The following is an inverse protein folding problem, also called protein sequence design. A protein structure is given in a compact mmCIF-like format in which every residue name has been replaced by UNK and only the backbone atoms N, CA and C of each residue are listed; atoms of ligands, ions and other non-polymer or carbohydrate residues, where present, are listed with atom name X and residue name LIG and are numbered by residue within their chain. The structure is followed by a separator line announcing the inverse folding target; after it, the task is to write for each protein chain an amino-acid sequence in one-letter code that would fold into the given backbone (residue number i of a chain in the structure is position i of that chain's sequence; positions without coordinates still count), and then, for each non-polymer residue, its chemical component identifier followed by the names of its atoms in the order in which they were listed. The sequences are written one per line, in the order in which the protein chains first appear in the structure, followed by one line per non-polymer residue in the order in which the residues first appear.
data_IF_802227853921
#
_entry.id   IF_802227853921
#
_cell.length_a   1.000
_cell.length_b   1.000
_cell.length_c   1.000
_cell.angle_alpha   90.00
_cell.angle_beta   90.00
_cell.angle_gamma   90.00
#
_symmetry.space_group_name_H-M   'P 1'
#
loop_
_entity.id
_entity.type
_entity.pdbx_description
1 polymer ?
#
# COMPACT_ATOMS: atom_id res chain seq x y z
N UNK A 1 -32.82 -19.90 -31.15
CA UNK A 1 -32.06 -19.37 -30.03
C UNK A 1 -31.29 -18.60 -30.83
N UNK A 2 -32.01 -16.82 -30.61
CA UNK A 2 -31.58 -16.07 -31.20
C UNK A 2 -30.15 -15.24 -30.03
N UNK A 3 -29.05 -14.88 -30.24
CA UNK A 3 -28.11 -14.65 -29.72
C UNK A 3 -28.23 -12.81 -29.67
N UNK A 4 -28.52 -12.41 -28.36
CA UNK A 4 -28.79 -10.96 -28.28
C UNK A 4 -27.26 -10.35 -28.10
N UNK A 5 -26.71 -9.76 -28.98
CA UNK A 5 -25.68 -8.63 -29.19
C UNK A 5 -25.81 -7.49 -28.46
N UNK A 6 -25.19 -7.20 -27.32
CA UNK A 6 -25.17 -6.09 -26.62
C UNK A 6 -24.30 -4.86 -27.37
N UNK A 7 -24.28 -3.87 -28.12
CA UNK A 7 -23.77 -3.04 -28.43
C UNK A 7 -23.46 -1.91 -27.01
N UNK A 8 -22.28 -2.19 -26.96
CA UNK A 8 -21.84 -0.62 -25.99
C UNK A 8 -20.96 0.22 -26.70
N UNK A 9 -22.45 1.07 -26.49
CA UNK A 9 -21.80 2.63 -26.80
C UNK A 9 -21.14 3.54 -25.77
N UNK A 10 -19.92 4.07 -25.84
CA UNK A 10 -19.69 4.87 -25.06
C UNK A 10 -20.08 6.14 -25.11
N UNK A 11 -20.45 6.91 -23.71
CA UNK A 11 -21.38 8.03 -23.71
C UNK A 11 -19.93 8.92 -23.36
N UNK A 12 -19.12 9.39 -23.78
CA UNK A 12 -17.88 10.47 -24.14
C UNK A 12 -17.84 10.69 -25.65
N UNK A 13 -18.61 12.03 -26.01
CA UNK A 13 -18.37 13.01 -26.95
C UNK A 13 -18.37 14.46 -25.86
N UNK A 14 -17.04 15.26 -26.14
CA UNK A 14 -17.26 16.49 -25.33
C UNK A 14 -16.48 17.28 -24.13
N UNK A 15 -14.93 16.21 -24.60
CA UNK A 15 -13.91 16.97 -24.01
C UNK A 15 -13.17 17.77 -25.12
N UNK A 16 -12.62 18.85 -25.24
CA UNK A 16 -11.64 19.17 -26.37
C UNK A 16 -10.22 18.35 -25.26
N UNK A 17 -9.48 17.87 -26.14
CA UNK A 17 -8.08 17.43 -26.41
C UNK A 17 -8.03 16.59 -25.96
N UNK A 18 -8.55 15.65 -26.17
CA UNK A 18 -7.93 13.88 -26.25
C UNK A 18 -8.66 13.50 -27.87
N UNK A 19 -6.37 13.14 -28.09
CA UNK A 19 -6.29 13.09 -29.70
C UNK A 19 -6.93 11.60 -29.75
N UNK A 20 -7.40 10.98 -30.58
CA UNK A 20 -8.14 9.85 -31.06
C UNK A 20 -6.92 8.85 -31.10
N UNK A 21 -7.04 7.75 -30.80
CA UNK A 21 -5.84 6.63 -31.53
C UNK A 21 -6.22 6.54 -33.34
N UNK A 22 -4.72 6.06 -34.09
CA UNK A 22 -5.13 6.51 -35.09
C UNK A 22 -5.89 4.89 -35.59
N UNK A 23 -6.75 5.18 -36.14
CA UNK A 23 -7.52 3.76 -37.09
C UNK A 23 -6.57 3.37 -37.68
N UNK A 24 -6.47 2.03 -37.99
CA UNK A 24 -5.07 1.55 -38.82
C UNK A 24 -4.63 0.50 -38.30
N UNK A 25 -4.88 -0.17 -37.14
CA UNK A 25 -4.35 -1.43 -37.11
C UNK A 25 -4.54 -2.44 -37.71
N UNK A 26 -3.80 -3.74 -38.55
CA UNK A 26 -4.36 -4.26 -39.19
C UNK A 26 -3.66 -5.73 -38.51
N UNK A 27 -3.77 -6.68 -37.38
CA UNK A 27 -3.99 -7.80 -37.37
C UNK A 27 -3.24 -8.66 -38.06
N UNK A 28 -1.69 -8.73 -38.85
CA UNK A 28 -1.58 -9.63 -38.83
C UNK A 28 -1.58 -11.16 -38.53
N UNK A 29 -1.92 -12.41 -38.97
CA UNK A 29 -2.09 -13.64 -38.63
C UNK A 29 -0.57 -14.16 -38.09
N UNK A 30 -0.29 -13.98 -36.73
CA UNK A 30 1.07 -14.23 -36.65
C UNK A 30 1.40 -15.81 -36.88
N UNK A 31 2.12 -16.38 -38.04
CA UNK A 31 2.47 -17.52 -37.95
C UNK A 31 3.29 -18.06 -37.21
N UNK A 32 3.03 -19.19 -36.92
CA UNK A 32 3.19 -20.52 -36.11
C UNK A 32 4.95 -20.20 -36.10
N UNK A 33 5.07 -19.75 -34.64
CA UNK A 33 6.76 -19.63 -34.59
C UNK A 33 7.67 -21.41 -34.08
N UNK A 34 8.47 -21.74 -34.73
CA UNK A 34 9.40 -22.83 -34.95
C UNK A 34 9.64 -23.32 -33.10
N UNK A 35 8.99 -24.17 -32.59
CA UNK A 35 9.74 -24.86 -31.34
C UNK A 35 10.55 -24.49 -30.93
N UNK A 36 11.16 -23.99 -29.71
CA UNK A 36 12.58 -23.53 -29.34
C UNK A 36 12.72 -24.84 -28.65
N UNK A 37 14.01 -25.50 -28.63
CA UNK A 37 14.49 -26.51 -28.36
C UNK A 37 14.83 -26.64 -26.78
N UNK A 38 14.06 -27.85 -26.09
CA UNK A 38 13.87 -27.93 -24.95
C UNK A 38 15.72 -28.04 -24.35
N UNK A 39 16.22 -26.93 -23.36
CA UNK A 39 17.81 -27.29 -22.86
C UNK A 39 17.23 -29.15 -22.36
N UNK A 40 18.28 -29.56 -22.83
CA UNK A 40 18.54 -31.17 -21.88
C UNK A 40 19.22 -30.87 -20.28
N UNK A 41 17.99 -31.59 -19.74
CA UNK A 41 18.60 -31.63 -18.10
C UNK A 41 19.94 -33.03 -18.13
N UNK A 42 21.00 -32.16 -17.65
CA UNK A 42 21.73 -33.54 -16.52
C UNK A 42 21.52 -34.22 -15.85
N UNK A 43 21.59 -34.96 -15.78
CA UNK A 43 21.10 -36.28 -14.81
C UNK A 43 21.60 -36.30 -13.83
N UNK A 44 22.81 -35.14 -13.21
CA UNK A 44 23.63 -35.13 -12.09
C UNK A 44 23.19 -33.87 -11.00
N UNK A 45 22.15 -33.21 -11.27
CA UNK A 45 21.49 -32.22 -10.04
C UNK A 45 20.37 -33.22 -8.82
N UNK A 46 21.34 -33.34 -8.24
CA UNK A 46 20.79 -34.25 -7.16
C UNK A 46 19.47 -33.45 -6.63
N UNK A 47 18.58 -33.71 -6.13
CA UNK A 47 17.33 -33.23 -5.96
C UNK A 47 17.46 -31.82 -4.89
N UNK A 48 17.54 -30.97 -5.07
CA UNK A 48 17.26 -29.91 -4.02
C UNK A 48 15.59 -30.28 -3.42
N UNK A 49 15.64 -30.35 -1.90
CA UNK A 49 14.85 -30.71 -1.42
C UNK A 49 13.91 -29.53 -1.29
N UNK A 50 13.16 -29.34 -2.42
CA UNK A 50 12.00 -28.44 -2.23
C UNK A 50 11.09 -28.23 -0.87
N UNK A 51 11.23 -27.62 0.44
CA UNK A 51 10.55 -27.72 1.13
C UNK A 51 8.66 -27.36 1.07
N UNK A 52 7.99 -28.44 0.66
CA UNK A 52 6.72 -28.30 -0.20
C UNK A 52 5.38 -27.28 0.48
N UNK A 53 6.01 -26.54 1.07
CA UNK A 53 5.15 -25.39 1.52
C UNK A 53 5.39 -23.97 0.56
N UNK A 54 5.12 -23.97 -0.04
CA UNK A 54 4.24 -22.35 -1.08
C UNK A 54 3.73 -21.64 0.47
N UNK A 55 4.45 -20.48 0.13
CA UNK A 55 3.70 -19.73 1.32
C UNK A 55 2.22 -19.56 1.29
N UNK A 56 1.28 -19.69 1.58
CA UNK A 56 0.22 -19.56 1.35
C UNK A 56 -0.58 -18.18 2.15
N UNK A 57 -1.57 -17.41 1.21
CA UNK A 57 -2.54 -16.43 1.84
C UNK A 57 -3.19 -16.61 3.09
N UNK A 58 -2.88 -15.68 4.03
CA UNK A 58 -3.24 -16.15 5.20
C UNK A 58 -4.57 -15.81 5.51
N UNK A 59 -5.61 -15.05 4.09
CA UNK A 59 -6.92 -15.06 4.64
C UNK A 59 -8.04 -15.89 3.66
N UNK A 60 -7.21 -16.60 2.89
CA UNK A 60 -8.38 -18.03 2.22
C UNK A 60 -7.66 -19.29 2.85
N UNK A 61 -8.57 -19.82 2.62
CA UNK A 61 -9.54 -21.17 3.56
C UNK A 61 -8.81 -22.12 2.32
N UNK A 62 -8.91 -23.17 2.49
CA UNK A 62 -8.45 -24.78 2.09
C UNK A 62 -9.56 -24.67 0.42
N UNK A 63 -10.38 -24.13 0.12
CA UNK A 63 -11.79 -23.94 -0.65
C UNK A 63 -11.19 -22.64 -1.64
N UNK A 64 -10.12 -22.05 -1.04
CA UNK A 64 -10.16 -20.66 -1.63
C UNK A 64 -11.25 -19.40 -1.25
N UNK A 65 -11.79 -20.04 -0.18
CA UNK A 65 -12.54 -18.86 -0.36
C UNK A 65 -12.05 -17.64 1.13
N UNK A 66 -12.02 -16.59 1.05
CA UNK A 66 -11.84 -15.31 1.83
C UNK A 66 -12.57 -15.26 3.21
N UNK A 67 -11.65 -15.49 4.31
CA UNK A 67 -11.85 -15.74 5.50
C UNK A 67 -10.77 -14.82 6.81
N UNK A 68 -11.63 -14.52 7.72
CA UNK A 68 -10.43 -13.73 9.06
C UNK A 68 -9.48 -14.53 9.72
N UNK A 69 -8.12 -14.63 9.65
CA UNK A 69 -8.14 -15.64 10.39
C UNK A 69 -7.68 -15.01 11.93
N UNK A 70 -7.72 -16.94 12.37
CA UNK A 70 -8.83 -17.26 13.55
C UNK A 70 -7.42 -16.80 14.43
N UNK A 71 -7.43 -16.02 15.68
CA UNK A 71 -6.05 -16.06 16.79
C UNK A 71 -6.73 -16.33 17.74
N UNK A 72 -7.65 -17.03 18.32
CA UNK A 72 -8.13 -17.56 19.30
C UNK A 72 -7.20 -18.23 20.23
N UNK A 73 -6.97 -18.92 20.11
CA UNK A 73 -5.96 -19.82 20.68
C UNK A 73 -4.71 -19.78 20.39
N UNK A 74 -4.13 -18.42 20.34
CA UNK A 74 -3.02 -17.78 19.88
C UNK A 74 -2.56 -16.87 21.98
N UNK A 75 -1.68 -17.29 22.69
CA UNK A 75 -1.49 -16.10 23.51
C UNK A 75 -1.07 -14.61 23.13
N UNK A 76 -1.44 -13.38 23.88
CA UNK A 76 -0.86 -12.23 23.70
C UNK A 76 0.11 -12.00 23.91
N UNK A 77 0.89 -11.30 23.17
CA UNK A 77 2.36 -10.82 23.13
C UNK A 77 2.05 -9.27 22.79
N UNK A 78 3.45 -8.98 23.14
CA UNK A 78 3.82 -7.42 22.95
C UNK A 78 4.05 -7.22 21.29
N UNK A 79 3.41 -6.49 20.87
CA UNK A 79 3.74 -6.03 19.06
C UNK A 79 3.79 -4.80 18.75
N UNK A 80 4.96 -4.67 18.10
CA UNK A 80 5.13 -3.12 16.95
C UNK A 80 5.41 -3.21 16.19
N UNK A 81 4.94 -2.59 15.33
CA UNK A 81 4.50 -1.98 13.88
C UNK A 81 5.33 -0.92 13.33
N UNK A 82 6.05 -0.71 12.31
CA UNK A 82 6.70 0.62 12.14
C UNK A 82 5.98 0.84 10.56
N UNK A 83 5.40 1.48 10.13
CA UNK A 83 5.47 2.12 8.60
C UNK A 83 6.13 3.50 8.11
N UNK A 84 6.32 3.58 7.06
CA UNK A 84 6.96 4.66 6.54
C UNK A 84 6.23 4.47 5.27
N UNK A 85 6.01 6.52 4.85
CA UNK A 85 5.50 6.90 3.76
C UNK A 85 6.05 8.05 2.94
N UNK A 86 6.39 8.53 2.12
CA UNK A 86 6.61 9.75 1.83
C UNK A 86 5.66 10.58 0.69
N UNK A 87 5.60 11.85 1.29
CA UNK A 87 4.80 12.82 0.26
C UNK A 87 5.62 14.05 -0.59
N UNK A 88 5.84 14.01 -1.48
CA UNK A 88 6.48 14.79 -2.64
C UNK A 88 5.76 15.57 -3.47
N UNK A 89 6.39 17.23 -3.26
CA UNK A 89 5.55 17.81 -4.09
C UNK A 89 6.40 18.89 -4.76
N UNK A 90 5.99 19.84 -5.35
CA UNK A 90 6.65 20.91 -5.96
C UNK A 90 7.59 22.02 -4.83
N UNK A 91 8.81 22.72 -5.48
CA UNK A 91 9.50 23.40 -4.64
C UNK A 91 8.39 24.44 -3.91
N UNK A 92 7.60 24.85 -4.69
CA UNK A 92 6.33 26.00 -3.82
C UNK A 92 5.76 25.35 -3.25
N UNK A 93 5.07 24.50 -3.03
CA UNK A 93 4.18 23.71 -2.28
C UNK A 93 4.57 23.16 -1.10
N UNK A 94 6.31 23.31 -0.99
CA UNK A 94 6.78 22.33 0.04
C UNK A 94 7.37 24.10 0.75
N UNK A 95 7.74 25.74 -0.28
CA UNK A 95 8.63 26.22 0.48
C UNK A 95 6.51 26.99 1.27
N UNK A 96 5.72 26.98 0.69
CA UNK A 96 4.43 27.25 1.12
C UNK A 96 4.47 26.82 2.85
N UNK A 97 4.49 25.35 2.63
CA UNK A 97 4.22 24.32 3.80
C UNK A 97 5.16 24.78 5.05
N UNK A 98 6.87 25.08 4.28
CA UNK A 98 8.13 24.86 5.46
C UNK A 98 7.83 26.60 5.92
N UNK A 99 7.49 27.57 5.36
CA UNK A 99 7.84 28.79 5.77
C UNK A 99 6.87 29.33 7.25
N UNK A 100 7.68 29.80 8.29
CA UNK A 100 7.56 30.59 9.44
C UNK A 100 6.50 31.37 9.14
N UNK A 101 5.25 30.88 10.00
CA UNK A 101 3.79 31.43 10.49
C UNK A 101 2.94 31.21 9.23
N UNK A 102 2.93 30.36 8.06
CA UNK A 102 2.61 29.73 6.82
C UNK A 102 1.97 28.40 7.36
N UNK A 103 1.37 28.00 8.36
CA UNK A 103 0.89 26.76 8.25
C UNK A 103 1.54 25.04 8.18
N UNK A 104 2.49 25.42 8.51
CA UNK A 104 3.20 24.13 8.92
C UNK A 104 3.00 23.26 10.06
N UNK A 105 2.95 23.96 11.13
CA UNK A 105 2.66 23.13 11.69
C UNK A 105 0.86 22.98 12.08
N UNK A 106 0.07 23.75 11.46
CA UNK A 106 -1.35 22.92 11.37
C UNK A 106 -1.73 22.27 10.50
N UNK A 107 -0.69 21.79 9.18
CA UNK A 107 -0.56 20.68 7.96
C UNK A 107 -0.55 19.69 8.68
N UNK A 108 0.67 19.82 9.56
CA UNK A 108 1.36 18.39 9.83
C UNK A 108 0.66 17.77 11.27
N UNK A 109 -0.08 18.60 12.14
CA UNK A 109 -0.18 17.85 12.85
C UNK A 109 -1.77 17.57 13.06
N UNK A 110 -3.06 18.25 12.33
CA UNK A 110 -4.22 17.58 11.44
C UNK A 110 -3.48 16.36 10.70
N UNK A 111 -2.69 15.93 9.92
CA UNK A 111 -2.17 15.02 9.17
C UNK A 111 -1.74 14.24 10.71
N UNK A 112 -1.00 14.29 11.64
CA UNK A 112 -1.02 13.46 12.68
C UNK A 112 -1.97 12.69 13.43
N UNK A 113 -2.80 13.80 13.76
CA UNK A 113 -4.66 13.04 14.22
C UNK A 113 -5.42 12.52 13.14
N UNK A 114 -5.69 13.00 11.70
CA UNK A 114 -5.65 11.98 10.96
C UNK A 114 -5.30 10.61 10.88
N UNK A 115 -4.13 10.83 10.65
CA UNK A 115 -3.44 9.16 11.03
C UNK A 115 -3.57 8.43 12.34
N UNK A 116 -3.13 9.44 12.94
CA UNK A 116 -3.75 8.51 14.76
C UNK A 116 -4.95 8.25 14.65
N UNK A 117 -6.12 8.60 14.42
CA UNK A 117 -7.72 8.17 13.66
C UNK A 117 -7.86 7.21 13.00
N UNK A 118 -6.99 7.01 11.57
CA UNK A 118 -6.96 5.74 10.77
C UNK A 118 -6.41 4.57 11.57
N UNK A 119 -5.23 4.85 12.14
CA UNK A 119 -5.02 3.52 12.88
C UNK A 119 -6.21 2.37 13.81
N UNK A 120 -7.07 4.01 15.08
CA UNK A 120 -7.52 3.73 15.58
C UNK A 120 -9.05 2.56 14.40
N UNK A 121 -9.20 3.16 13.82
CA UNK A 121 -10.25 2.62 12.94
C UNK A 121 -10.24 1.32 11.99
N UNK A 122 -8.69 1.24 11.73
CA UNK A 122 -7.95 0.26 10.82
C UNK A 122 -9.27 -1.25 10.25
N UNK A 123 -9.94 -1.57 11.31
CA UNK A 123 -10.87 -2.53 10.89
C UNK A 123 -11.74 -2.55 10.23
N UNK A 124 -12.37 -0.88 10.36
CA UNK A 124 -14.05 -0.54 9.39
C UNK A 124 -13.09 -0.30 7.93
N UNK A 125 -12.06 0.02 7.84
CA UNK A 125 -11.33 0.33 6.39
C UNK A 125 -10.76 -0.82 5.84
N UNK A 126 -10.16 -2.23 6.71
CA UNK A 126 -9.31 -3.03 5.82
C UNK A 126 -10.08 -3.71 6.38
N UNK A 127 -11.09 -5.14 5.49
CA UNK A 127 -12.26 -5.65 5.74
C UNK A 127 -11.71 -6.96 6.76
N UNK A 128 -10.82 -7.67 6.86
CA UNK A 128 -10.60 -8.35 7.22
C UNK A 128 -9.28 -8.70 8.45
N UNK A 129 -9.28 -7.25 8.46
CA UNK A 129 -8.41 -6.79 10.15
C UNK A 129 -8.83 -7.03 11.30
N UNK A 130 -8.65 -7.76 12.30
CA UNK A 130 -9.29 -7.67 14.17
C UNK A 130 -9.30 -6.20 14.36
N UNK A 131 -9.96 -6.18 15.10
CA UNK A 131 -10.24 -4.99 16.10
C UNK A 131 -9.67 -4.90 17.18
N UNK A 132 -8.50 -3.78 17.56
CA UNK A 132 -7.14 -4.25 18.20
C UNK A 132 -7.14 -3.09 19.15
N UNK A 133 -6.62 -3.40 20.48
CA UNK A 133 -6.91 -2.60 21.28
C UNK A 133 -5.51 -1.80 21.46
N UNK A 134 -5.06 -0.69 20.41
CA UNK A 134 -4.22 -0.05 20.49
C UNK A 134 -3.23 0.49 21.67
N UNK A 135 -2.27 0.48 22.16
CA UNK A 135 -1.57 1.21 23.69
C UNK A 135 -0.83 2.47 23.15
N UNK A 136 -0.41 2.14 21.74
CA UNK A 136 0.30 3.40 21.53
C UNK A 136 0.11 3.85 19.66
N UNK A 137 -0.41 5.07 19.65
CA UNK A 137 -0.23 5.25 17.86
C UNK A 137 1.02 6.34 18.24
N UNK A 138 1.87 6.46 17.26
CA UNK A 138 2.95 7.62 17.47
C UNK A 138 3.03 8.15 15.89
N UNK A 139 2.86 9.37 15.34
CA UNK A 139 3.59 9.76 13.52
C UNK A 139 4.27 11.08 13.95
N UNK A 140 5.57 10.79 13.09
CA UNK A 140 6.78 11.64 12.97
C UNK A 140 6.67 12.34 11.58
N UNK A 141 7.17 13.04 11.50
CA UNK A 141 7.70 13.97 10.03
C UNK A 141 8.63 14.53 10.61
N UNK A 142 9.78 14.17 9.16
CA UNK A 142 11.07 14.59 8.78
C UNK A 142 10.89 15.59 7.55
N UNK A 143 11.63 16.63 7.36
CA UNK A 143 11.34 17.25 6.03
C UNK A 143 12.85 17.02 5.12
N UNK A 144 12.69 17.13 4.45
CA UNK A 144 13.99 17.10 3.29
C UNK A 144 13.45 17.68 2.48
N UNK A 145 14.35 19.07 2.62
CA UNK A 145 14.89 20.16 2.01
C UNK A 145 14.96 20.27 0.25
N UNK A 146 16.06 19.27 -0.06
CA UNK A 146 16.83 18.78 -0.98
C UNK A 146 16.06 18.31 -2.13
N UNK A 147 15.30 17.31 -1.77
CA UNK A 147 14.09 16.52 -2.93
C UNK A 147 12.06 16.87 -2.33
N UNK A 148 12.14 17.99 -2.06
CA UNK A 148 11.19 18.55 -1.41
C UNK A 148 9.91 17.37 -1.16
N UNK A 149 10.22 16.94 0.06
CA UNK A 149 9.50 15.41 0.76
C UNK A 149 9.81 15.65 1.51
N UNK A 150 8.37 14.97 2.25
CA UNK A 150 7.87 15.08 3.61
C UNK A 150 8.08 13.29 3.77
N UNK A 151 9.19 13.12 4.72
CA UNK A 151 8.89 11.83 5.44
C UNK A 151 8.24 11.57 6.49
N UNK A 152 7.47 10.26 6.35
CA UNK A 152 6.25 10.00 7.45
C UNK A 152 6.62 8.56 8.21
N UNK A 153 6.45 8.56 9.25
CA UNK A 153 6.86 7.47 10.51
C UNK A 153 6.05 7.31 10.80
N UNK A 154 4.51 6.22 10.93
CA UNK A 154 3.87 5.78 12.25
C UNK A 154 4.24 4.50 12.47
N UNK A 155 4.66 4.42 14.14
CA UNK A 155 4.67 3.23 14.99
C UNK A 155 3.33 3.13 15.71
N UNK A 156 2.59 1.80 15.50
CA UNK A 156 1.90 1.08 16.40
C UNK A 156 2.08 0.14 17.35
N UNK A 157 2.05 -0.15 18.25
CA UNK A 157 2.14 -0.77 19.42
C UNK A 157 0.58 -1.63 20.15
N UNK A 158 0.48 -2.44 20.82
CA UNK A 158 -0.26 -3.04 20.51
C UNK A 158 0.39 -4.51 22.05
N UNK A 159 -0.46 -5.04 23.05
CA UNK A 159 -0.43 -6.36 23.19
C UNK A 159 -1.43 -7.07 23.20
N UNK A 160 -1.39 -8.18 22.52
CA UNK A 160 -2.81 -8.95 21.53
C UNK A 160 -1.98 -10.17 20.87
N UNK A 161 -3.31 -10.83 20.21
CA UNK A 161 -2.44 -11.72 19.20
C UNK A 161 -2.45 -12.36 18.00
N UNK A 162 -2.71 -10.84 17.62
CA UNK A 162 -1.87 -10.51 16.06
C UNK A 162 -1.32 -9.22 16.02
N UNK A 163 -0.18 -8.77 14.68
CA UNK A 163 0.60 -7.73 14.45
C UNK A 163 -0.24 -6.94 14.33
N UNK A 164 0.34 -5.26 14.37
CA UNK A 164 -0.02 -4.21 13.81
C UNK A 164 0.28 -3.48 12.98
N UNK A 165 0.61 -4.26 11.79
CA UNK A 165 0.95 -3.80 10.77
C UNK A 165 0.07 -2.86 9.50
N UNK A 166 -1.35 -3.26 9.43
CA UNK A 166 -2.10 -3.28 9.14
C UNK A 166 -2.12 -1.12 9.51
N UNK A 167 -2.25 -1.12 10.89
CA UNK A 167 -2.72 0.12 11.81
C UNK A 167 -1.40 1.08 11.76
N UNK A 168 -0.30 0.46 11.11
CA UNK A 168 0.46 1.33 11.01
C UNK A 168 1.00 1.82 9.58
N UNK A 169 0.23 0.81 8.68
CA UNK A 169 0.26 1.24 7.23
C UNK A 169 -0.87 2.22 7.16
N UNK A 170 -2.06 1.79 7.28
CA UNK A 170 -2.75 3.16 6.96
C UNK A 170 -2.62 4.15 8.10
N UNK A 171 -2.00 4.19 9.24
CA UNK A 171 -1.82 5.81 9.58
C UNK A 171 -0.70 5.96 8.50
N UNK A 172 0.19 5.73 8.58
CA UNK A 172 0.85 6.83 7.31
C UNK A 172 -0.09 7.02 6.20
N UNK A 173 -0.65 5.91 5.24
CA UNK A 173 -1.61 6.52 4.04
C UNK A 173 -2.87 7.43 4.22
N UNK A 174 -3.42 7.68 5.51
CA UNK A 174 -4.55 8.88 6.05
C UNK A 174 -3.18 9.88 5.87
N UNK A 175 -2.16 9.81 7.04
CA UNK A 175 -1.51 11.22 7.18
C UNK A 175 -1.09 11.36 6.09
N UNK A 176 -0.70 10.94 4.71
CA UNK A 176 0.08 11.72 3.98
C UNK A 176 -0.60 12.01 2.66
N UNK A 177 -2.62 11.10 3.04
CA UNK A 177 -3.57 12.01 1.92
C UNK A 177 -3.86 13.24 2.66
N UNK A 178 -4.10 13.39 4.12
CA UNK A 178 -4.07 14.50 4.68
C UNK A 178 -3.60 15.91 4.29
N UNK A 179 -2.25 15.71 4.21
CA UNK A 179 -1.24 16.65 3.58
C UNK A 179 -1.22 16.59 2.36
N UNK A 180 -1.57 15.56 1.45
CA UNK A 180 -1.86 16.16 -0.27
C UNK A 180 -3.27 17.04 0.16
N UNK A 181 -4.57 16.61 0.97
CA UNK A 181 -5.45 17.46 0.91
C UNK A 181 -5.31 19.04 1.21
N UNK A 182 -4.92 19.27 2.27
CA UNK A 182 -4.19 20.44 2.53
C UNK A 182 -3.79 21.63 1.94
N UNK A 183 -2.54 20.52 0.84
CA UNK A 183 -1.59 21.63 -0.25
C UNK A 183 -2.01 21.16 -1.45
N UNK A 184 -2.92 20.33 -1.71
CA UNK A 184 -3.43 20.62 -3.77
C UNK A 184 -3.87 21.97 -3.95
N UNK A 185 -4.06 22.86 -2.75
CA UNK A 185 -4.26 24.04 -3.68
C UNK A 185 -2.96 24.99 -4.11
N UNK A 186 -2.12 24.59 -3.71
CA UNK A 186 -1.02 24.92 -4.19
C UNK A 186 -0.10 23.76 -5.32
N UNK A 187 -0.22 22.50 -5.28
CA UNK A 187 0.32 21.64 -5.98
C UNK A 187 -0.44 20.42 -6.12
N UNK A 188 -1.10 20.18 -7.88
CA UNK A 188 -2.24 19.32 -7.95
C UNK A 188 -1.10 17.94 -8.34
N UNK A 189 0.03 18.33 -8.28
CA UNK A 189 0.97 16.98 -8.84
C UNK A 189 1.41 16.40 -7.87
N UNK A 190 1.31 16.65 -6.17
CA UNK A 190 1.78 16.52 -5.13
C UNK A 190 1.64 14.51 -5.21
N UNK A 191 2.93 13.71 -5.11
CA UNK A 191 2.57 12.14 -5.19
C UNK A 191 2.95 11.60 -3.90
N UNK A 192 2.29 10.84 -3.46
CA UNK A 192 2.18 10.10 -2.21
C UNK A 192 2.97 8.57 -2.37
N UNK A 193 4.13 8.31 -1.90
CA UNK A 193 4.85 7.15 -2.49
C UNK A 193 5.35 6.73 -1.08
N UNK A 194 6.25 5.34 -1.42
CA UNK A 194 6.61 4.55 -0.68
C UNK A 194 5.93 4.31 0.89
N UNK A 195 4.41 3.89 0.72
CA UNK A 195 3.47 3.22 1.67
C UNK A 195 4.07 1.64 1.76
N UNK A 196 4.80 1.75 3.01
CA UNK A 196 5.81 0.70 3.18
C UNK A 196 5.50 -0.18 5.03
N UNK A 197 5.50 -1.40 4.61
CA UNK A 197 6.08 -1.52 6.38
C UNK A 197 7.80 -1.33 6.38
N UNK A 198 8.09 -1.01 7.29
CA UNK A 198 9.24 -0.62 7.58
C UNK A 198 9.83 -1.65 8.55
N UNK A 199 9.35 -1.84 9.90
CA UNK A 199 9.69 -2.69 10.67
C UNK A 199 8.68 -3.90 11.64
N UNK A 200 8.71 -4.55 12.27
CA UNK A 200 8.10 -5.53 12.91
C UNK A 200 7.92 -6.19 14.07
N UNK A 201 7.92 -6.18 15.05
CA UNK A 201 8.59 -7.51 16.25
C UNK A 201 7.22 -7.53 16.99
N UNK A 202 7.47 -9.26 17.97
CA UNK A 202 6.77 -9.96 18.63
C UNK A 202 5.92 -11.06 17.88
N UNK A 203 5.39 -11.85 18.68
CA UNK A 203 4.71 -12.63 18.04
C UNK A 203 5.59 -13.83 17.80
N UNK A 204 5.34 -15.19 16.94
CA UNK A 204 5.53 -16.40 16.39
C UNK A 204 6.77 -16.18 15.52
N UNK A 205 6.77 -14.73 14.42
CA UNK A 205 7.08 -14.44 13.39
C UNK A 205 8.44 -13.88 14.10
N UNK A 206 9.14 -13.42 15.07
CA UNK A 206 9.97 -12.69 15.64
C UNK A 206 10.01 -10.99 15.28
N UNK A 207 10.94 -10.83 14.91
CA UNK A 207 11.35 -9.68 14.23
C UNK A 207 11.66 -9.74 12.26
N UNK A 208 11.13 -8.49 12.33
CA UNK A 208 11.55 -7.82 10.40
C UNK A 208 11.87 -7.00 10.21
N UNK A 209 12.70 -6.38 9.35
CA UNK A 209 13.00 -5.21 8.89
C UNK A 209 12.67 -5.31 7.55
N UNK A 210 12.42 -4.20 7.01
CA UNK A 210 12.71 -3.97 5.16
C UNK A 210 14.49 -3.18 4.98
N UNK A 211 14.94 -3.96 3.92
CA UNK A 211 16.46 -3.48 3.87
C UNK A 211 16.39 -2.18 2.85
#
# INVERSE_FOLDING_TARGET
MQACERTYRPLLTGLPGIIAPPTGLVYHKAGRRPARPQPSIHPDLLPFEMSDTLPSLSHLDESGQVRMVDVGDKADSDRVAIAQAAVRMSPQAYGLLTQPGQGKGEVLNTARVAGVLAAKRCAELIPLCHSLPLSFVGIEFSLDEQSHRIEIRATCRTRYKTGVEMEAMTACSVAALTIYDMCKAADKGIVVEQIRLAYKAGGKSGEWRHD
#
